data_IF_956576655219
#
_entry.id   IF_956576655219
#
_cell.length_a   1.000
_cell.length_b   1.000
_cell.length_c   1.000
_cell.angle_alpha   90.00
_cell.angle_beta   90.00
_cell.angle_gamma   90.00
#
_symmetry.space_group_name_H-M   'P 1'
#
loop_
_entity.id
_entity.type
_entity.pdbx_description
1 polymer ?
#
# COMPACT_ATOMS: atom_id res chain seq x y z
N UNK A 1 -16.11 -70.32 -6.15
CA UNK A 1 -17.51 -69.98 -5.86
C UNK A 1 -17.32 -68.30 -5.91
N UNK A 2 -17.59 -67.58 -7.26
CA UNK A 2 -18.36 -66.81 -6.88
C UNK A 2 -18.63 -65.44 -6.17
N UNK A 3 -18.39 -64.32 -6.09
CA UNK A 3 -18.80 -63.68 -6.62
C UNK A 3 -19.54 -62.38 -5.62
N UNK A 4 -19.64 -61.27 -5.34
CA UNK A 4 -20.52 -60.18 -5.56
C UNK A 4 -19.55 -58.74 -5.36
N UNK A 5 -20.43 -58.02 -5.56
CA UNK A 5 -20.05 -56.51 -5.83
C UNK A 5 -21.02 -55.65 -5.29
N UNK A 6 -20.01 -54.44 -4.59
CA UNK A 6 -21.00 -52.86 -4.58
C UNK A 6 -20.19 -52.19 -3.67
N UNK A 7 -19.58 -51.39 -4.69
CA UNK A 7 -19.74 -50.14 -5.46
C UNK A 7 -19.84 -48.77 -3.97
N UNK A 8 -18.51 -47.90 -4.30
CA UNK A 8 -18.64 -46.90 -4.16
C UNK A 8 -19.70 -45.60 -3.46
N UNK A 9 -18.94 -45.14 -2.23
CA UNK A 9 -19.70 -43.54 -1.99
C UNK A 9 -18.37 -43.31 -1.11
N UNK A 10 -17.90 -41.69 -1.67
CA UNK A 10 -17.24 -41.11 -0.87
C UNK A 10 -17.80 -40.24 -0.31
N UNK A 11 -17.16 -40.37 1.06
CA UNK A 11 -17.55 -39.29 2.29
C UNK A 11 -16.56 -38.42 3.12
N UNK A 12 -16.61 -37.04 2.03
CA UNK A 12 -14.88 -36.39 2.32
C UNK A 12 -14.80 -36.27 3.79
N UNK A 13 -13.94 -36.37 4.35
CA UNK A 13 -14.16 -36.18 5.87
C UNK A 13 -13.55 -34.43 5.77
N UNK A 14 -13.68 -33.13 6.93
CA UNK A 14 -13.81 -32.37 6.59
C UNK A 14 -12.19 -31.74 7.17
N UNK A 15 -11.37 -32.74 7.24
CA UNK A 15 -9.64 -32.41 7.81
C UNK A 15 -8.78 -31.77 6.93
N UNK A 16 -9.09 -31.49 5.50
CA UNK A 16 -7.98 -30.85 5.07
C UNK A 16 -8.26 -29.36 4.14
N UNK A 17 -8.69 -28.76 4.94
CA UNK A 17 -8.86 -26.85 4.85
C UNK A 17 -7.78 -26.54 5.19
N UNK A 18 -6.64 -26.85 6.52
CA UNK A 18 -6.14 -25.65 7.22
C UNK A 18 -4.86 -26.37 6.59
N UNK A 19 -4.52 -27.01 6.03
CA UNK A 19 -3.12 -27.35 5.11
C UNK A 19 -2.53 -26.72 3.48
N UNK A 20 -3.19 -25.98 3.45
CA UNK A 20 -3.10 -25.57 1.75
C UNK A 20 -2.00 -24.52 2.32
N UNK A 21 -0.51 -25.02 2.26
CA UNK A 21 0.70 -24.37 2.01
C UNK A 21 0.26 -23.19 1.39
N UNK A 22 0.30 -21.52 1.62
CA UNK A 22 -0.18 -20.43 1.19
C UNK A 22 1.15 -20.70 0.12
N UNK A 23 1.02 -21.36 -0.76
CA UNK A 23 2.23 -21.25 -2.23
C UNK A 23 2.53 -20.18 -2.40
N UNK A 24 4.17 -19.64 -2.48
CA UNK A 24 4.53 -18.50 -3.30
C UNK A 24 4.83 -18.43 -4.54
N UNK A 25 4.51 -19.56 -4.94
CA UNK A 25 3.49 -19.70 -6.68
C UNK A 25 2.29 -18.76 -6.75
N UNK A 26 1.22 -19.03 -5.88
CA UNK A 26 0.03 -17.89 -6.23
C UNK A 26 0.51 -16.66 -6.04
N UNK A 27 1.22 -16.07 -5.33
CA UNK A 27 1.76 -14.55 -4.96
C UNK A 27 2.25 -14.33 -6.46
N UNK A 28 3.44 -14.82 -7.04
CA UNK A 28 4.02 -14.76 -8.36
C UNK A 28 3.05 -14.65 -9.17
N UNK A 29 1.93 -15.73 -9.37
CA UNK A 29 0.29 -16.11 -10.36
C UNK A 29 -0.22 -14.62 -10.40
N UNK A 30 0.19 -13.83 -8.93
CA UNK A 30 -0.92 -12.47 -9.01
C UNK A 30 0.25 -10.97 -9.38
N UNK A 31 1.43 -11.25 -9.43
CA UNK A 31 2.26 -10.46 -10.10
C UNK A 31 2.28 -10.27 -11.51
N UNK A 32 2.00 -11.43 -12.07
CA UNK A 32 2.68 -12.04 -13.60
C UNK A 32 1.56 -11.19 -15.02
N UNK A 33 0.29 -11.18 -14.56
CA UNK A 33 -0.63 -10.70 -15.70
C UNK A 33 -0.46 -9.24 -15.69
N UNK A 34 0.51 -8.45 -15.58
CA UNK A 34 0.76 -6.89 -15.94
C UNK A 34 1.73 -6.52 -17.19
N UNK A 35 2.07 -7.39 -17.48
CA UNK A 35 2.79 -7.25 -18.77
C UNK A 35 2.49 -7.80 -20.23
N UNK A 36 1.24 -7.16 -20.84
CA UNK A 36 0.92 -7.02 -21.89
C UNK A 36 -0.27 -5.79 -22.58
N UNK A 37 -0.43 -4.40 -22.21
CA UNK A 37 -1.03 -3.80 -23.25
C UNK A 37 -0.66 -2.31 -23.33
N UNK A 38 0.42 -2.04 -24.20
CA UNK A 38 0.62 -1.25 -24.77
C UNK A 38 0.52 -1.44 -26.51
N UNK A 39 -0.29 -1.25 -26.91
CA UNK A 39 -0.77 -0.69 -28.63
C UNK A 39 -2.02 -0.18 -28.47
N UNK A 40 -1.75 1.08 -28.79
CA UNK A 40 -2.65 2.20 -29.76
C UNK A 40 -3.97 1.69 -30.25
N UNK A 41 -4.59 2.20 -29.24
CA UNK A 41 -6.20 3.18 -29.63
C UNK A 41 -6.48 4.59 -29.72
N UNK A 42 -5.60 4.66 -30.59
CA UNK A 42 -5.95 6.13 -31.44
C UNK A 42 -7.21 6.19 -32.05
N UNK A 43 -8.27 5.92 -32.07
CA UNK A 43 -9.51 5.75 -33.04
C UNK A 43 -10.98 5.96 -32.23
N UNK A 44 -11.45 7.86 -32.39
CA UNK A 44 -12.64 8.32 -32.54
C UNK A 44 -13.75 7.49 -31.43
N UNK A 45 -14.09 8.18 -30.31
CA UNK A 45 -15.27 8.49 -29.89
C UNK A 45 -15.45 9.98 -28.71
N UNK A 46 -16.08 11.02 -29.65
CA UNK A 46 -16.20 11.93 -28.79
C UNK A 46 -17.42 11.72 -28.05
N UNK A 47 -17.08 11.58 -26.67
CA UNK A 47 -18.13 11.50 -25.95
C UNK A 47 -17.49 11.93 -24.63
N UNK A 48 -18.20 12.97 -24.59
CA UNK A 48 -18.06 13.79 -23.06
C UNK A 48 -17.49 13.10 -21.91
N UNK A 49 -16.06 13.60 -22.11
CA UNK A 49 -15.06 13.19 -20.42
C UNK A 49 -16.00 14.18 -19.92
N UNK A 50 -16.80 13.69 -18.93
CA UNK A 50 -17.40 14.41 -17.52
C UNK A 50 -16.33 13.63 -16.63
N UNK A 51 -15.45 14.71 -16.79
CA UNK A 51 -14.81 14.89 -15.20
C UNK A 51 -15.60 14.66 -14.36
N UNK A 52 -15.60 13.78 -13.71
CA UNK A 52 -16.70 13.68 -12.84
C UNK A 52 -16.24 14.73 -11.56
N UNK A 53 -17.19 15.15 -11.57
CA UNK A 53 -16.41 16.57 -10.28
C UNK A 53 -15.66 15.93 -9.01
N UNK A 54 -14.51 16.51 -9.03
CA UNK A 54 -13.96 15.66 -7.78
C UNK A 54 -14.60 15.73 -6.20
N UNK A 55 -15.53 15.23 -6.14
CA UNK A 55 -16.56 14.85 -5.19
C UNK A 55 -15.11 14.17 -3.96
N UNK A 56 -15.02 14.59 -3.20
CA UNK A 56 -14.94 14.10 -2.28
C UNK A 56 -15.13 12.92 -1.38
N UNK A 57 -13.99 11.66 -1.02
CA UNK A 57 -14.39 10.45 -0.87
C UNK A 57 -14.79 10.31 0.88
N UNK A 58 -15.82 9.41 1.37
CA UNK A 58 -15.66 9.28 3.07
C UNK A 58 -15.16 7.50 3.65
N UNK A 59 -14.48 7.88 4.44
CA UNK A 59 -13.61 7.10 5.38
C UNK A 59 -14.43 6.66 6.46
N UNK A 60 -15.22 5.48 6.55
CA UNK A 60 -15.88 5.14 7.57
C UNK A 60 -15.65 4.27 8.53
N UNK A 61 -15.01 4.75 9.58
CA UNK A 61 -14.27 3.81 10.42
C UNK A 61 -15.05 2.89 11.78
N UNK A 62 -16.77 2.96 11.09
CA UNK A 62 -17.45 1.86 11.87
C UNK A 62 -16.68 0.46 11.69
N UNK A 63 -16.15 -0.10 11.22
CA UNK A 63 -15.93 -1.58 10.81
C UNK A 63 -14.22 -1.71 9.92
N UNK A 64 -14.03 -2.63 10.10
CA UNK A 64 -12.64 -2.72 9.73
C UNK A 64 -12.28 -2.20 7.87
N UNK A 65 -13.52 -2.21 7.20
CA UNK A 65 -13.92 -1.51 5.95
C UNK A 65 -12.94 -0.05 5.81
N UNK A 66 -13.72 0.42 7.08
CA UNK A 66 -13.04 2.02 7.05
C UNK A 66 -11.35 1.86 6.97
N UNK A 67 -10.75 1.06 8.18
CA UNK A 67 -9.49 0.85 7.98
C UNK A 67 -9.03 0.71 7.09
N UNK A 68 -8.76 -0.33 6.21
CA UNK A 68 -8.94 -1.01 5.01
C UNK A 68 -8.74 -0.20 4.09
N UNK A 69 -10.18 0.95 4.04
CA UNK A 69 -9.93 1.72 3.05
C UNK A 69 -9.16 3.12 3.00
N UNK A 70 -8.70 3.05 4.14
CA UNK A 70 -7.91 4.29 4.78
C UNK A 70 -6.59 3.60 4.15
N UNK A 71 -6.02 2.41 4.58
CA UNK A 71 -4.94 2.53 4.11
C UNK A 71 -4.88 2.02 2.77
N UNK A 72 -5.88 1.94 2.02
CA UNK A 72 -5.80 1.72 0.27
C UNK A 72 -5.91 3.02 0.09
N UNK A 73 -6.29 4.08 0.75
CA UNK A 73 -6.00 5.48 0.29
C UNK A 73 -4.29 6.10 0.27
N UNK A 74 -3.80 5.62 1.48
CA UNK A 74 -2.20 5.78 1.61
C UNK A 74 -1.84 5.08 0.36
N UNK A 75 -1.92 3.79 -0.01
CA UNK A 75 -1.45 3.18 -1.22
C UNK A 75 -1.63 3.84 -2.54
N UNK A 76 -2.85 4.35 -2.88
CA UNK A 76 -3.07 4.55 -4.00
C UNK A 76 -2.16 6.54 -4.22
N UNK A 77 -1.55 6.67 -2.84
CA UNK A 77 -0.62 7.75 -2.99
C UNK A 77 0.61 7.81 -3.32
N UNK A 78 1.47 6.68 -2.01
CA UNK A 78 2.18 5.92 -2.29
C UNK A 78 2.67 5.62 -3.65
N UNK A 79 1.83 4.69 -3.97
CA UNK A 79 1.85 4.17 -5.87
C UNK A 79 1.83 5.25 -6.63
N UNK A 80 1.48 6.59 -6.31
CA UNK A 80 0.80 7.48 -7.29
C UNK A 80 2.80 8.14 -7.25
N UNK A 81 3.17 8.47 -6.14
CA UNK A 81 4.39 9.15 -6.08
C UNK A 81 5.68 8.14 -6.72
N UNK A 82 5.86 6.84 -5.99
CA UNK A 82 6.71 6.01 -6.68
C UNK A 82 6.70 5.75 -8.48
N UNK A 83 5.57 5.85 -8.64
CA UNK A 83 5.32 5.32 -10.31
C UNK A 83 5.84 6.73 -11.33
N UNK A 84 5.46 8.06 -10.69
CA UNK A 84 6.26 9.51 -11.01
C UNK A 84 7.64 9.11 -10.68
N UNK A 85 8.69 8.67 -10.11
CA UNK A 85 9.86 8.90 -10.07
C UNK A 85 10.77 7.48 -10.68
N UNK A 86 10.04 6.69 -10.95
CA UNK A 86 10.74 5.56 -11.65
C UNK A 86 10.23 6.10 -13.34
N UNK A 87 9.09 6.33 -13.40
CA UNK A 87 8.80 7.18 -15.02
C UNK A 87 9.84 8.19 -15.94
N UNK A 88 10.46 8.94 -14.59
CA UNK A 88 11.66 9.81 -14.71
C UNK A 88 12.77 10.06 -13.69
N UNK A 89 13.68 9.31 -12.88
CA UNK A 89 14.31 9.17 -12.09
C UNK A 89 15.19 10.01 -12.19
N UNK A 90 15.57 11.14 -10.85
CA UNK A 90 16.65 11.88 -10.82
C UNK A 90 17.68 11.61 -11.84
N UNK A 91 18.37 12.62 -11.99
CA UNK A 91 19.70 12.54 -12.96
C UNK A 91 20.79 12.32 -11.72
N UNK A 92 20.66 12.70 -10.83
CA UNK A 92 21.49 12.00 -9.71
C UNK A 92 21.43 10.69 -8.87
N UNK A 93 20.53 9.93 -9.16
CA UNK A 93 20.52 8.69 -8.60
C UNK A 93 21.31 8.31 -9.39
N UNK A 94 21.53 6.92 -8.50
CA UNK A 94 22.59 5.69 -9.12
C UNK A 94 21.77 4.78 -9.41
N UNK A 95 22.56 3.65 -10.18
CA UNK A 95 21.91 2.70 -10.40
C UNK A 95 21.31 1.39 -9.40
N UNK A 96 22.17 1.90 -8.35
CA UNK A 96 21.22 0.86 -7.38
C UNK A 96 19.65 1.85 -6.73
N UNK A 97 20.14 3.16 -6.88
CA UNK A 97 19.24 3.92 -6.16
C UNK A 97 17.76 3.76 -7.62
N UNK A 98 18.33 3.68 -8.35
CA UNK A 98 17.13 3.37 -10.06
C UNK A 98 16.40 1.92 -9.37
N UNK A 99 17.53 1.46 -9.27
CA UNK A 99 16.60 -0.24 -9.19
C UNK A 99 15.84 -0.52 -7.80
N UNK A 100 16.00 -0.20 -7.13
CA UNK A 100 15.25 0.05 -5.83
C UNK A 100 14.00 1.21 -5.87
N UNK A 101 14.21 2.17 -6.52
CA UNK A 101 13.14 2.70 -7.08
C UNK A 101 12.04 2.20 -7.85
N UNK A 102 12.46 1.41 -8.92
CA UNK A 102 11.49 0.71 -9.60
C UNK A 102 11.21 -0.56 -8.86
N UNK A 103 11.59 -1.14 -8.14
CA UNK A 103 10.95 -1.83 -6.65
C UNK A 103 9.99 -1.69 -6.28
N UNK A 104 10.32 -0.81 -5.08
CA UNK A 104 9.07 0.22 -4.37
C UNK A 104 8.23 0.35 -5.26
N UNK A 105 8.23 1.14 -6.29
CA UNK A 105 7.09 0.91 -7.05
C UNK A 105 6.20 0.24 -7.38
N UNK A 106 6.79 -1.11 -7.42
CA UNK A 106 5.92 -2.43 -7.77
C UNK A 106 5.21 -2.98 -6.64
N UNK A 107 5.96 -2.54 -5.21
CA UNK A 107 5.52 -2.99 -3.84
C UNK A 107 4.15 -2.39 -3.69
N UNK A 108 4.09 -1.11 -3.61
CA UNK A 108 3.24 -0.13 -4.00
C UNK A 108 2.13 -0.41 -4.64
N UNK A 109 2.54 -0.57 -6.18
CA UNK A 109 1.22 -1.08 -6.79
C UNK A 109 0.62 -2.23 -6.47
N UNK A 110 1.44 -3.39 -5.82
CA UNK A 110 0.51 -4.33 -5.61
C UNK A 110 0.00 -4.55 -4.24
N UNK A 111 0.49 -3.31 -3.35
CA UNK A 111 -0.34 -3.49 -1.98
C UNK A 111 -1.52 -2.19 -2.42
N UNK A 112 -1.54 -1.32 -2.96
CA UNK A 112 -2.91 -0.51 -3.78
C UNK A 112 -3.66 -1.54 -4.36
N UNK A 113 -3.09 -2.68 -5.53
CA UNK A 113 -4.55 -3.12 -5.71
C UNK A 113 -4.49 -4.29 -4.98
N UNK A 114 -4.02 -4.94 -4.28
CA UNK A 114 -4.48 -5.52 -3.12
C UNK A 114 -5.77 -4.85 -1.58
N UNK A 115 -5.49 -3.97 -2.19
CA UNK A 115 -6.30 -3.44 -1.01
C UNK A 115 -8.04 -3.47 -1.70
N UNK A 116 -7.34 -2.75 -3.07
CA UNK A 116 -8.83 -2.45 -4.08
C UNK A 116 -9.42 -3.87 -4.49
N UNK A 117 -8.47 -4.93 -4.58
CA UNK A 117 -9.62 -6.30 -4.66
C UNK A 117 -10.11 -6.90 -3.24
N UNK A 118 -9.26 -6.93 -1.94
CA UNK A 118 -9.94 -6.93 -0.90
C UNK A 118 -11.14 -6.41 -0.19
N UNK A 119 -11.51 -5.34 -0.86
CA UNK A 119 -12.25 -4.32 -0.79
C UNK A 119 -13.72 -4.50 -1.65
N UNK A 120 -13.38 -4.93 -2.72
CA UNK A 120 -14.19 -5.46 -3.73
C UNK A 120 -15.24 -4.27 -4.13
N UNK A 121 -16.28 -3.81 -3.98
CA UNK A 121 -17.39 -2.49 -4.05
C UNK A 121 -17.12 -1.56 -3.20
N UNK A 122 -16.77 -2.17 -2.06
CA UNK A 122 -16.52 -1.33 -0.35
C UNK A 122 -15.16 0.06 -0.80
N UNK A 123 -14.28 -0.80 -2.13
CA UNK A 123 -13.26 0.63 -2.15
C UNK A 123 -13.69 1.84 -2.49
N UNK A 124 -12.75 2.55 -1.82
CA UNK A 124 -13.37 4.33 -2.35
C UNK A 124 -12.58 4.17 -4.00
N UNK A 125 -12.85 5.66 -4.33
CA UNK A 125 -12.54 5.94 -5.54
C UNK A 125 -11.17 6.10 -6.11
N UNK A 126 -10.81 6.62 -7.34
CA UNK A 126 -9.20 6.75 -7.19
C UNK A 126 -8.90 8.08 -6.42
N UNK A 127 -8.11 8.07 -6.22
CA UNK A 127 -7.72 9.93 -5.60
C UNK A 127 -6.75 10.42 -6.46
N UNK A 128 -6.94 11.81 -6.61
CA UNK A 128 -6.35 12.64 -7.42
C UNK A 128 -5.43 13.49 -6.41
N UNK A 129 -4.20 13.68 -6.65
CA UNK A 129 -3.18 13.70 -5.61
C UNK A 129 -2.58 14.81 -6.58
N UNK A 130 -1.77 15.51 -5.59
CA UNK A 130 -1.00 16.83 -5.48
C UNK A 130 0.79 16.97 -5.17
N UNK A 131 1.81 16.45 -5.83
CA UNK A 131 3.09 16.31 -6.02
C UNK A 131 3.61 18.04 -6.15
N UNK A 132 3.08 19.02 -6.15
CA UNK A 132 3.57 20.06 -6.63
C UNK A 132 4.76 20.67 -5.96
N UNK A 133 4.67 20.35 -4.71
CA UNK A 133 5.49 20.55 -3.77
C UNK A 133 6.93 19.77 -3.59
N UNK A 134 7.17 18.73 -4.73
CA UNK A 134 8.24 17.98 -4.58
C UNK A 134 8.98 18.12 -6.04
N UNK A 135 9.86 18.39 -5.98
CA UNK A 135 11.20 18.48 -7.13
C UNK A 135 11.58 17.12 -7.54
N UNK A 136 11.05 16.85 -8.42
CA UNK A 136 11.92 15.03 -9.12
C UNK A 136 12.64 15.10 -9.94
N UNK A 137 12.91 16.11 -10.28
CA UNK A 137 14.75 16.78 -10.71
C UNK A 137 15.57 16.41 -9.71
N UNK A 138 15.13 16.36 -8.68
CA UNK A 138 16.48 16.68 -7.18
C UNK A 138 16.53 15.34 -6.93
N UNK A 139 17.22 14.43 -6.40
CA UNK A 139 17.63 13.78 -5.90
C UNK A 139 17.31 13.65 -4.54
N UNK A 140 17.82 14.70 -3.60
CA UNK A 140 17.79 15.27 -2.30
C UNK A 140 15.88 15.57 -1.70
N UNK A 141 15.08 16.21 -2.55
CA UNK A 141 14.07 15.98 -2.83
C UNK A 141 13.20 14.65 -3.35
N UNK A 142 13.70 13.99 -3.45
CA UNK A 142 12.82 12.47 -4.05
C UNK A 142 12.84 11.78 -2.95
N UNK A 143 14.39 11.87 -2.56
CA UNK A 143 14.54 10.93 -1.52
C UNK A 143 13.96 11.50 0.04
N UNK A 144 13.99 13.38 0.56
CA UNK A 144 13.24 13.49 1.36
C UNK A 144 11.86 12.93 1.51
N UNK A 145 11.37 12.96 0.34
CA UNK A 145 9.72 12.56 0.08
C UNK A 145 9.62 11.16 0.26
N UNK A 146 9.69 10.62 -0.36
CA UNK A 146 10.10 9.26 0.02
C UNK A 146 10.18 8.46 1.51
N UNK A 147 11.10 9.04 2.32
CA UNK A 147 11.40 9.11 3.83
C UNK A 147 9.92 9.42 4.53
N UNK A 148 9.54 10.15 3.86
CA UNK A 148 8.39 11.41 4.48
C UNK A 148 7.36 10.33 4.45
N UNK A 149 6.92 9.62 2.85
CA UNK A 149 5.75 8.87 2.99
C UNK A 149 5.95 7.70 3.44
N UNK A 150 7.07 6.77 3.63
CA UNK A 150 7.16 5.85 4.20
C UNK A 150 6.87 5.95 5.82
N UNK A 151 7.85 6.82 6.49
CA UNK A 151 7.36 6.66 7.32
C UNK A 151 6.16 7.18 8.49
N UNK A 152 5.32 7.80 7.68
CA UNK A 152 4.35 8.20 7.74
C UNK A 152 3.22 6.73 7.39
N UNK A 153 3.64 5.90 6.35
CA UNK A 153 3.21 4.61 6.42
C UNK A 153 3.11 3.92 7.17
N UNK A 154 4.67 3.47 7.88
CA UNK A 154 4.63 2.72 8.97
C UNK A 154 3.86 3.33 10.15
N UNK A 155 3.83 4.31 10.65
CA UNK A 155 2.99 5.07 11.50
C UNK A 155 1.54 4.84 11.51
N UNK A 156 0.98 5.11 10.18
CA UNK A 156 -0.30 5.21 9.40
C UNK A 156 -0.68 3.44 9.89
N UNK A 157 -0.07 2.78 9.79
CA UNK A 157 -0.10 1.23 9.74
C UNK A 157 -0.55 0.67 11.17
N UNK A 158 0.47 1.11 12.41
CA UNK A 158 0.68 1.07 13.12
C UNK A 158 -0.13 1.35 14.17
N UNK A 159 -0.65 2.55 14.44
CA UNK A 159 -2.00 2.99 14.47
C UNK A 159 -3.33 3.04 14.27
N UNK A 160 -3.07 2.83 12.83
CA UNK A 160 -4.65 2.58 12.77
C UNK A 160 -5.29 0.64 13.26
N UNK A 161 -4.12 0.21 13.08
CA UNK A 161 -3.71 -1.38 13.41
C UNK A 161 -5.09 -1.97 14.94
N UNK A 162 -5.15 -0.84 15.88
CA UNK A 162 -5.95 -1.04 16.96
C UNK A 162 -7.65 -1.22 17.09
N UNK A 163 -7.86 -0.77 15.71
CA UNK A 163 -9.01 -0.56 15.09
C UNK A 163 -9.63 -1.94 14.14
N UNK A 164 -8.58 -2.59 13.88
CA UNK A 164 -9.23 -4.36 13.04
C UNK A 164 -9.68 -4.60 14.59
N UNK A 165 -10.29 -5.24 14.01
CA UNK A 165 -11.10 -6.49 14.66
C UNK A 165 -10.70 -7.79 14.03
N UNK A 166 -10.72 -8.10 12.83
CA UNK A 166 -10.62 -8.74 12.19
C UNK A 166 -8.99 -9.58 12.08
N UNK A 167 -8.91 -10.98 12.47
CA UNK A 167 -7.34 -11.26 12.80
C UNK A 167 -7.06 -11.35 11.65
N UNK A 168 -7.67 -11.76 10.20
CA UNK A 168 -6.89 -11.99 9.17
C UNK A 168 -6.87 -10.63 8.62
N UNK A 169 -7.23 -9.94 8.77
CA UNK A 169 -6.32 -8.04 8.04
C UNK A 169 -5.87 -8.04 9.44
N UNK A 170 -5.67 -8.11 10.71
CA UNK A 170 -4.51 -7.32 11.52
C UNK A 170 -3.27 -7.95 10.84
N UNK A 171 -3.23 -9.56 10.66
CA UNK A 171 -2.35 -10.84 10.44
C UNK A 171 -1.80 -10.17 8.85
N UNK A 172 -2.61 -9.62 8.25
CA UNK A 172 -2.27 -9.23 6.65
C UNK A 172 -1.76 -7.88 6.79
N UNK A 173 -2.41 -6.86 7.60
CA UNK A 173 -1.73 -5.14 7.65
C UNK A 173 0.01 -5.25 8.31
N UNK A 174 0.04 -6.27 9.35
CA UNK A 174 1.12 -6.53 10.02
C UNK A 174 2.51 -7.64 8.85
N UNK A 175 1.63 -8.04 7.54
CA UNK A 175 2.86 -8.33 7.02
C UNK A 175 3.34 -7.33 6.15
N UNK A 176 1.96 -6.13 5.40
CA UNK A 176 2.37 -5.07 4.81
C UNK A 176 3.15 -3.72 5.60
N UNK A 177 2.97 -3.43 6.89
CA UNK A 177 4.00 -2.79 7.67
C UNK A 177 5.28 -3.25 7.46
N UNK A 178 5.37 -4.68 7.88
CA UNK A 178 7.02 -4.90 7.96
C UNK A 178 7.64 -4.61 6.61
N UNK A 179 7.05 -4.34 5.45
CA UNK A 179 7.61 -4.40 4.29
C UNK A 179 7.75 -2.29 3.80
N UNK A 180 6.78 -2.01 4.53
CA UNK A 180 7.14 -0.12 4.72
C UNK A 180 8.02 0.30 5.67
N UNK A 181 8.26 -0.81 6.93
CA UNK A 181 9.38 -0.56 7.90
C UNK A 181 10.73 -0.81 6.97
N UNK A 182 10.95 -2.01 6.15
CA UNK A 182 12.33 -2.21 5.30
C UNK A 182 12.55 -0.97 3.97
N UNK A 183 11.57 -0.59 3.62
CA UNK A 183 11.35 0.61 3.02
C UNK A 183 12.12 1.70 3.47
N UNK A 184 11.44 2.46 4.05
CA UNK A 184 11.57 3.39 5.41
C UNK A 184 13.07 3.47 6.20
N UNK A 185 13.48 1.80 6.36
CA UNK A 185 14.69 1.61 6.78
C UNK A 185 16.06 2.19 5.46
N UNK A 186 15.42 1.59 4.55
CA UNK A 186 16.58 1.62 3.63
C UNK A 186 16.62 2.92 3.06
N UNK A 187 15.36 3.84 3.35
CA UNK A 187 15.32 5.34 2.45
C UNK A 187 16.39 6.26 3.05
N UNK A 188 16.30 5.84 4.77
CA UNK A 188 17.32 6.74 5.75
C UNK A 188 18.08 6.21 5.85
N UNK A 189 18.97 4.95 5.17
CA UNK A 189 20.47 4.70 4.81
C UNK A 189 20.93 4.81 3.70
N UNK A 190 20.29 5.78 3.00
CA UNK A 190 20.38 5.98 1.68
C UNK A 190 20.77 7.43 1.43
N UNK A 191 19.70 8.02 2.92
CA UNK A 191 20.15 9.75 3.09
C UNK A 191 21.33 9.58 4.13
N UNK A 192 21.51 8.97 4.94
CA UNK A 192 22.70 9.28 5.69
C UNK A 192 22.98 7.75 6.10
N UNK A 193 24.22 7.45 5.79
CA UNK A 193 24.57 5.52 6.15
C UNK A 193 24.58 5.35 7.65
N UNK A 194 23.78 4.66 8.09
CA UNK A 194 23.80 3.92 9.22
C UNK A 194 22.56 4.63 10.23
N UNK A 195 21.62 5.14 9.48
CA UNK A 195 20.28 5.86 9.73
C UNK A 195 18.86 5.25 9.86
N UNK A 196 19.30 3.54 9.45
CA UNK A 196 18.19 2.53 9.35
C UNK A 196 17.08 2.23 10.41
N UNK A 197 17.89 2.40 11.68
CA UNK A 197 17.68 2.07 13.22
C UNK A 197 17.35 3.25 13.91
N UNK A 198 17.39 4.63 13.55
CA UNK A 198 16.91 5.59 14.09
C UNK A 198 15.86 6.20 14.43
N UNK A 199 15.56 5.07 15.92
CA UNK A 199 14.14 5.69 16.40
C UNK A 199 13.49 6.87 16.78
N UNK A 200 14.86 7.51 17.37
CA UNK A 200 14.61 8.74 17.98
C UNK A 200 13.96 10.17 17.28
N UNK A 201 14.84 9.65 15.62
CA UNK A 201 14.19 10.80 14.54
C UNK A 201 12.28 10.31 14.05
N UNK A 202 11.81 9.61 14.90
CA UNK A 202 10.25 9.66 14.65
C UNK A 202 9.41 9.65 15.37
N UNK A 203 10.30 10.74 16.84
CA UNK A 203 9.61 10.77 17.67
C UNK A 203 8.49 12.17 17.07
N UNK A 204 8.06 12.54 15.99
CA UNK A 204 7.24 13.46 15.81
C UNK A 204 6.27 12.63 15.11
N UNK A 205 6.30 11.28 15.17
CA UNK A 205 5.88 10.35 14.44
C UNK A 205 4.93 9.24 15.38
N UNK A 206 5.14 9.57 16.74
CA UNK A 206 4.88 9.00 17.73
C UNK A 206 5.68 7.52 18.20
N UNK A 207 7.00 7.86 17.64
CA UNK A 207 7.37 6.70 18.23
C UNK A 207 8.12 6.76 19.62
N UNK A 208 7.93 5.37 20.27
CA UNK A 208 8.34 4.86 21.74
C UNK A 208 9.69 4.68 21.42
N UNK A 209 10.58 5.45 21.69
CA UNK A 209 12.01 5.24 21.71
C UNK A 209 12.35 4.62 23.15
N UNK A 210 11.77 4.73 24.10
CA UNK A 210 12.46 3.88 25.51
C UNK A 210 12.12 2.53 25.17
N UNK A 211 10.77 1.92 24.46
CA UNK A 211 10.68 0.90 24.25
C UNK A 211 11.11 0.56 22.90
N UNK A 212 11.84 0.93 22.43
CA UNK A 212 12.02 0.70 20.52
C UNK A 212 11.05 0.43 19.86
N UNK A 213 9.48 1.18 19.81
CA UNK A 213 8.51 0.75 18.70
C UNK A 213 8.76 1.93 18.10
N UNK A 214 8.23 1.51 16.98
CA UNK A 214 7.98 2.16 15.77
C UNK A 214 7.00 3.60 15.75
N UNK A 215 6.71 4.54 15.13
CA UNK A 215 5.90 5.34 14.46
C UNK A 215 4.67 5.15 14.93
N UNK A 216 3.62 5.39 15.40
CA UNK A 216 2.14 5.01 15.72
C UNK A 216 1.43 6.59 15.58
N UNK A 217 0.44 6.91 14.85
CA UNK A 217 -0.45 7.95 14.79
C UNK A 217 -1.93 7.37 14.23
N UNK A 218 -2.47 7.96 14.84
CA UNK A 218 -4.61 8.03 14.85
C UNK A 218 -4.66 8.19 13.12
N UNK A 219 -5.55 7.76 12.56
CA UNK A 219 -5.89 8.47 11.15
C UNK A 219 -5.80 9.71 10.70
N UNK A 220 -6.07 10.81 11.78
CA UNK A 220 -6.73 12.32 12.11
C UNK A 220 -5.41 12.70 11.40
N UNK A 221 -4.56 12.25 12.59
CA UNK A 221 -3.23 12.85 12.33
C UNK A 221 -2.32 12.64 10.72
N UNK A 222 -2.39 11.31 10.53
CA UNK A 222 -2.20 10.92 9.79
C UNK A 222 -2.83 11.53 8.02
N UNK A 223 -4.04 11.16 8.01
CA UNK A 223 -4.41 12.29 6.79
C UNK A 223 -4.38 13.72 6.81
N UNK A 224 -4.28 14.39 8.12
CA UNK A 224 -3.75 15.93 8.18
C UNK A 224 -2.27 16.01 7.43
N UNK A 225 -1.50 14.85 7.37
CA UNK A 225 0.12 15.12 6.91
C UNK A 225 0.01 14.64 5.38
N UNK A 226 -0.83 13.74 5.53
CA UNK A 226 -1.04 13.13 4.20
C UNK A 226 -2.10 14.23 2.78
N UNK A 227 -2.51 14.91 3.73
CA UNK A 227 -3.86 15.72 2.65
C UNK A 227 -3.15 16.78 2.20
N UNK A 228 -1.80 17.38 2.30
CA UNK A 228 -1.18 18.25 1.53
C UNK A 228 -0.82 17.99 -0.24
N UNK A 229 -1.08 16.11 -0.01
CA UNK A 229 -0.41 15.59 -1.18
C UNK A 229 -1.69 15.11 -2.17
N UNK A 230 -2.62 15.42 -0.92
CA UNK A 230 -4.28 14.73 -2.18
C UNK A 230 -5.37 15.92 -2.55
N UNK A 231 -5.66 15.54 -3.60
CA UNK A 231 -6.57 16.91 -3.91
C UNK A 231 -7.97 16.56 -3.91
N UNK A 232 -8.17 15.30 -3.66
CA UNK A 232 -9.28 14.47 -3.19
C UNK A 232 -9.74 14.84 -1.61
N UNK A 233 -11.10 15.70 -1.49
CA UNK A 233 -11.39 15.80 -0.48
C UNK A 233 -11.17 14.37 0.54
N UNK A 234 -11.33 14.24 1.99
CA UNK A 234 -11.42 12.84 2.53
C UNK A 234 -12.28 13.41 3.79
N UNK A 235 -13.15 13.02 3.57
CA UNK A 235 -13.85 13.25 5.04
C UNK A 235 -13.91 12.08 6.02
N UNK A 236 -13.97 11.92 7.38
CA UNK A 236 -13.65 11.07 8.00
C UNK A 236 -14.78 10.96 9.06
N UNK A 237 -15.70 10.01 8.90
CA UNK A 237 -16.23 9.30 9.96
C UNK A 237 -16.54 8.27 11.05
N UNK A 238 -16.60 8.10 12.03
CA UNK A 238 -16.73 7.51 13.08
C UNK A 238 -15.08 6.32 13.72
N UNK A 239 -14.12 7.29 13.38
CA UNK A 239 -12.89 7.70 13.88
C UNK A 239 -12.89 7.00 15.32
#
# INVERSE_FOLDING_TARGET
MENLNEKQQDVLNESTILEAKLQRRSFLQYAGAGAAVVALTAAGCRKDRVNPPLTGTTLDFKDDFGVLNYAYALEQLEAAFYIQVASAPPSGFSTAERNYFNDIQYHEIAHREFFKNALGAAAIGSLAVDFSSIDFTSRTSVLGAAMAFEDLGVAAYNGAGVRIVNNDYLLLAGKIVSVEARHAAYIRDIISNGTFADIPSLTPLGANVAGALDGALTPDKVLGIAGKYIKTQINVINL
#
